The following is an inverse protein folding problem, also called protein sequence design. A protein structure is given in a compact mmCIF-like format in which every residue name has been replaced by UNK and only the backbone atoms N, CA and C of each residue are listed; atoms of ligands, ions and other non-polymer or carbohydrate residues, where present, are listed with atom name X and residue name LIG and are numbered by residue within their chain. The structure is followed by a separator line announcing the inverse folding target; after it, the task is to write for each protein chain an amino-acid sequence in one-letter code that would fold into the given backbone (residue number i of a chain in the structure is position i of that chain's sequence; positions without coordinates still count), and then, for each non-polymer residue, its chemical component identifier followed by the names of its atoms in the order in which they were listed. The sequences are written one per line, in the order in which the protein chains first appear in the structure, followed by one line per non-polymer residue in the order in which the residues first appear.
data_IF_583979629886
#
_entry.id   IF_583979629886
#
_cell.length_a   1.000
_cell.length_b   1.000
_cell.length_c   1.000
_cell.angle_alpha   90.00
_cell.angle_beta   90.00
_cell.angle_gamma   90.00
#
_symmetry.space_group_name_H-M   'P 1'
#
loop_
_entity.id
_entity.type
_entity.pdbx_description
1 polymer ?
#
# COMPACT_ATOMS: atom_id res chain seq x y z
N UNK A 1 4.34 91.25 -20.70
CA UNK A 1 4.09 91.92 -20.49
C UNK A 1 2.66 92.54 -21.37
N UNK A 2 2.04 92.27 -20.20
CA UNK A 2 1.16 93.71 -19.93
C UNK A 2 -0.07 93.95 -20.35
N UNK A 3 -1.06 94.35 -20.17
CA UNK A 3 -2.88 95.18 -20.31
C UNK A 3 -3.48 93.98 -20.29
N UNK A 4 -4.41 93.68 -19.90
CA UNK A 4 -5.60 94.63 -18.62
C UNK A 4 -6.21 96.26 -19.82
N UNK A 5 -7.23 96.17 -20.09
CA UNK A 5 -8.71 95.70 -19.65
C UNK A 5 -10.15 96.12 -20.29
N UNK A 6 -11.13 95.77 -19.80
CA UNK A 6 -12.46 96.28 -20.02
C UNK A 6 -12.71 96.91 -21.41
N UNK A 7 -14.35 96.54 -21.80
CA UNK A 7 -15.88 97.11 -21.51
C UNK A 7 -16.51 95.79 -21.44
N UNK A 8 -17.51 95.49 -20.57
CA UNK A 8 -18.54 96.23 -19.87
C UNK A 8 -19.71 96.64 -20.91
N UNK A 9 -20.89 95.64 -20.80
CA UNK A 9 -22.30 95.67 -21.14
C UNK A 9 -22.67 95.79 -22.53
N UNK A 10 -22.78 94.58 -22.19
CA UNK A 10 -24.52 93.77 -23.16
C UNK A 10 -24.73 92.56 -23.32
N UNK A 11 -25.96 92.40 -22.81
CA UNK A 11 -27.04 91.25 -23.03
C UNK A 11 -26.62 90.26 -21.35
N UNK A 12 -26.77 90.57 -20.42
CA UNK A 12 -26.92 89.45 -19.13
C UNK A 12 -28.72 89.25 -19.50
N UNK A 13 -28.84 88.79 -19.79
CA UNK A 13 -30.29 87.88 -19.84
C UNK A 13 -30.37 86.58 -21.14
N UNK A 14 -31.32 85.60 -21.30
CA UNK A 14 -31.74 84.43 -21.60
C UNK A 14 -30.42 83.12 -21.99
N UNK A 15 -30.65 82.45 -20.61
CA UNK A 15 -30.65 80.76 -20.88
C UNK A 15 -30.85 80.86 -19.69
N UNK A 16 -31.67 80.03 -18.71
CA UNK A 16 -32.06 79.18 -17.93
C UNK A 16 -33.12 78.50 -17.80
N UNK A 17 -33.33 77.83 -18.56
CA UNK A 17 -34.77 76.88 -19.21
C UNK A 17 -34.10 75.21 -19.38
N UNK A 18 -34.70 74.45 -18.95
CA UNK A 18 -34.49 72.93 -19.32
C UNK A 18 -33.22 72.15 -18.81
N UNK A 19 -33.31 71.18 -17.80
CA UNK A 19 -34.63 70.25 -17.79
C UNK A 19 -34.36 69.63 -16.29
N UNK A 20 -35.54 70.12 -15.64
CA UNK A 20 -36.02 69.08 -14.15
C UNK A 20 -36.50 67.45 -14.98
N UNK A 21 -35.80 66.74 -14.45
CA UNK A 21 -35.61 65.25 -15.10
C UNK A 21 -35.78 64.49 -13.45
N UNK A 22 -37.40 64.44 -12.78
CA UNK A 22 -37.38 63.44 -11.71
C UNK A 22 -36.87 61.92 -12.29
N UNK A 23 -35.79 62.09 -11.50
CA UNK A 23 -35.15 60.43 -11.50
C UNK A 23 -36.07 59.80 -10.69
N UNK A 24 -37.23 59.61 -11.04
CA UNK A 24 -37.94 58.11 -10.26
C UNK A 24 -37.24 57.12 -9.87
N UNK A 25 -36.66 56.97 -8.31
CA UNK A 25 -36.03 56.13 -7.67
C UNK A 25 -36.64 54.45 -8.50
N UNK A 26 -35.12 53.68 -8.92
CA UNK A 26 -36.01 52.52 -9.50
C UNK A 26 -36.54 51.79 -8.57
N UNK A 27 -38.25 52.06 -8.75
CA UNK A 27 -38.77 50.82 -7.97
C UNK A 27 -37.92 49.54 -7.86
N UNK A 28 -38.64 48.47 -6.92
CA UNK A 28 -37.99 47.43 -5.71
C UNK A 28 -37.71 46.72 -7.03
N UNK A 29 -36.83 46.07 -7.11
CA UNK A 29 -36.10 44.84 -8.31
C UNK A 29 -37.38 43.95 -8.79
N UNK A 30 -37.73 43.51 -10.12
CA UNK A 30 -38.97 42.76 -9.89
C UNK A 30 -38.39 40.90 -9.93
N UNK A 31 -39.23 40.86 -9.30
CA UNK A 31 -38.82 39.49 -8.36
C UNK A 31 -38.38 38.70 -9.17
N UNK A 32 -36.65 38.42 -8.87
CA UNK A 32 -35.98 37.33 -9.85
C UNK A 32 -36.53 35.59 -10.26
N UNK A 33 -36.93 35.81 -11.00
CA UNK A 33 -37.14 34.28 -11.19
C UNK A 33 -36.04 33.07 -11.55
N UNK A 34 -36.13 32.31 -10.76
CA UNK A 34 -35.10 30.92 -9.74
C UNK A 34 -35.57 29.42 -10.05
N UNK A 35 -34.57 29.06 -10.74
CA UNK A 35 -34.57 27.69 -10.54
C UNK A 35 -34.23 26.92 -9.52
N UNK A 36 -34.88 25.98 -8.85
CA UNK A 36 -34.82 25.18 -7.45
C UNK A 36 -34.56 23.85 -7.37
N UNK A 37 -33.67 23.06 -6.67
CA UNK A 37 -33.46 21.93 -6.71
C UNK A 37 -33.40 21.58 -5.18
N UNK A 38 -34.77 20.32 -4.79
CA UNK A 38 -34.56 20.08 -3.36
C UNK A 38 -32.80 19.63 -2.91
N UNK A 39 -32.62 20.07 -1.75
CA UNK A 39 -30.84 19.04 -1.26
C UNK A 39 -31.43 17.72 -0.86
N UNK A 40 -31.23 17.07 -1.09
CA UNK A 40 -31.26 15.51 -1.42
C UNK A 40 -29.76 14.44 -0.74
N UNK A 41 -30.57 13.66 0.84
CA UNK A 41 -29.74 12.73 1.22
C UNK A 41 -29.19 11.76 0.06
N UNK A 42 -27.51 11.89 -0.18
CA UNK A 42 -27.26 10.55 -0.92
C UNK A 42 -25.97 10.17 -0.54
N UNK A 43 -25.68 8.77 -0.35
CA UNK A 43 -24.61 8.65 0.39
C UNK A 43 -23.39 9.00 -0.61
N UNK A 44 -22.52 9.40 -0.10
CA UNK A 44 -21.09 10.19 -0.45
C UNK A 44 -19.77 9.26 -0.13
N UNK A 45 -19.38 8.42 -0.52
CA UNK A 45 -18.12 7.61 -0.39
C UNK A 45 -17.27 8.83 -0.81
N UNK A 46 -16.19 9.12 0.31
CA UNK A 46 -15.07 9.75 0.24
C UNK A 46 -13.99 9.14 0.55
N UNK A 47 -12.66 9.08 -0.44
CA UNK A 47 -11.54 8.19 -0.70
C UNK A 47 -10.38 8.86 -0.25
N UNK A 48 -9.32 8.79 1.05
CA UNK A 48 -8.09 9.70 0.52
C UNK A 48 -7.08 8.65 0.26
N UNK A 49 -6.47 9.08 -0.67
CA UNK A 49 -5.79 9.18 -1.65
C UNK A 49 -3.93 9.06 -0.88
N UNK A 50 -3.64 7.80 -0.73
CA UNK A 50 -2.15 7.59 -0.68
C UNK A 50 -1.37 6.76 -1.31
N UNK A 51 0.04 7.08 -1.74
CA UNK A 51 0.76 6.47 -2.65
C UNK A 51 1.69 5.49 -2.22
N UNK A 52 1.55 4.31 -2.47
CA UNK A 52 2.29 3.44 -2.01
C UNK A 52 2.93 2.19 -3.29
N UNK A 53 3.32 1.47 -2.71
CA UNK A 53 4.33 0.74 -3.59
C UNK A 53 3.54 -1.29 -3.11
N UNK A 54 3.71 -1.49 -4.55
CA UNK A 54 3.72 -2.93 -4.11
C UNK A 54 4.88 -3.88 -3.60
N UNK A 55 4.56 -4.43 -2.76
CA UNK A 55 5.50 -5.34 -2.15
C UNK A 55 5.30 -6.60 -2.39
N UNK A 56 5.79 -7.66 -2.52
CA UNK A 56 5.73 -9.38 -2.13
C UNK A 56 5.96 -9.44 -1.04
N UNK A 57 4.85 -10.42 -0.36
CA UNK A 57 5.28 -10.82 1.12
C UNK A 57 6.19 -11.38 1.61
N UNK A 58 6.88 -12.53 0.43
CA UNK A 58 7.42 -13.00 0.78
C UNK A 58 8.62 -12.95 -0.37
N UNK A 59 10.11 -12.08 -0.27
CA UNK A 59 10.91 -11.82 -1.13
C UNK A 59 12.31 -12.69 -0.29
N UNK A 60 13.16 -13.71 -1.50
CA UNK A 60 14.15 -14.67 -0.78
C UNK A 60 15.37 -14.07 -2.29
N UNK A 61 16.40 -13.54 -1.61
CA UNK A 61 17.73 -13.61 -2.45
C UNK A 61 18.13 -14.61 -2.39
N UNK A 62 18.21 -15.57 -3.64
CA UNK A 62 18.92 -16.85 -3.71
C UNK A 62 20.48 -16.96 -3.71
N UNK A 63 21.46 -17.05 -2.78
CA UNK A 63 22.51 -16.79 -2.53
C UNK A 63 23.60 -18.40 -2.49
N UNK A 64 24.82 -18.38 -3.06
CA UNK A 64 24.92 -20.03 -2.47
C UNK A 64 25.60 -19.98 -1.11
N UNK A 65 25.71 -21.26 -0.35
CA UNK A 65 26.19 -21.88 0.87
C UNK A 65 27.58 -22.77 0.25
N UNK A 66 27.78 -22.78 -0.41
CA UNK A 66 29.47 -23.82 -1.10
C UNK A 66 29.77 -23.26 -2.19
N UNK A 67 31.14 -22.91 -2.08
CA UNK A 67 31.52 -22.48 -3.28
C UNK A 67 31.85 -23.32 -4.56
N UNK A 68 31.55 -23.17 -5.76
CA UNK A 68 32.12 -24.01 -7.16
C UNK A 68 31.89 -23.23 -8.48
N UNK A 69 31.36 -24.34 -9.34
CA UNK A 69 30.91 -23.43 -10.52
C UNK A 69 29.40 -24.27 -10.62
N UNK A 70 28.57 -23.42 -10.98
CA UNK A 70 27.07 -23.72 -11.60
C UNK A 70 27.42 -25.10 -12.87
N UNK A 71 26.40 -25.57 -12.40
CA UNK A 71 27.26 -26.89 -13.98
C UNK A 71 25.52 -27.05 -14.51
N UNK A 72 24.21 -26.91 -13.58
CA UNK A 72 22.96 -27.04 -14.31
C UNK A 72 21.90 -25.59 -13.55
N UNK A 73 21.48 -24.84 -14.41
CA UNK A 73 20.00 -24.29 -14.18
C UNK A 73 18.52 -24.87 -14.97
N UNK A 74 17.52 -25.12 -13.98
CA UNK A 74 16.49 -26.17 -14.23
C UNK A 74 15.48 -25.23 -13.84
N UNK A 75 15.31 -24.34 -14.28
CA UNK A 75 14.45 -23.32 -14.54
C UNK A 75 13.96 -22.31 -15.90
N UNK A 76 13.30 -22.03 -16.31
CA UNK A 76 12.73 -20.70 -17.24
C UNK A 76 13.05 -19.81 -16.84
N UNK A 77 13.58 -18.55 -16.72
CA UNK A 77 13.62 -17.14 -16.31
C UNK A 77 12.47 -16.72 -16.27
N UNK A 78 11.70 -15.95 -15.62
CA UNK A 78 10.53 -15.61 -14.82
C UNK A 78 9.03 -16.91 -14.74
N UNK A 79 9.75 -17.62 -14.65
CA UNK A 79 8.86 -19.13 -14.56
C UNK A 79 8.18 -18.83 -13.23
N UNK A 80 6.77 -19.47 -12.99
CA UNK A 80 6.76 -19.88 -11.46
C UNK A 80 7.12 -21.43 -11.37
N UNK A 81 7.77 -21.13 -9.60
CA UNK A 81 8.36 -22.58 -9.63
C UNK A 81 7.95 -22.43 -7.84
N UNK A 82 7.89 -23.97 -7.99
CA UNK A 82 7.50 -24.69 -6.59
C UNK A 82 8.30 -24.92 -5.50
N UNK A 83 8.14 -24.59 -4.11
CA UNK A 83 8.40 -24.68 -3.19
C UNK A 83 9.63 -26.56 -3.25
N UNK A 84 10.56 -26.40 -3.66
CA UNK A 84 11.88 -27.87 -3.23
C UNK A 84 11.99 -27.98 -4.63
N UNK A 85 11.56 -27.05 -5.52
CA UNK A 85 12.14 -27.09 -6.78
C UNK A 85 13.91 -27.16 -6.74
N UNK A 86 14.03 -28.07 -7.64
CA UNK A 86 15.42 -27.69 -8.17
C UNK A 86 15.93 -26.14 -9.11
N UNK A 87 16.62 -25.69 -8.77
CA UNK A 87 16.76 -24.07 -9.34
C UNK A 87 17.77 -24.11 -9.90
N UNK A 88 19.18 -24.64 -9.34
CA UNK A 88 20.68 -24.56 -9.69
C UNK A 88 21.19 -25.99 -8.72
N UNK A 89 22.07 -26.11 -9.55
CA UNK A 89 23.19 -27.03 -9.36
C UNK A 89 24.53 -26.85 -9.42
N UNK A 90 25.08 -26.51 -8.07
CA UNK A 90 26.73 -26.69 -8.11
C UNK A 90 27.52 -28.05 -8.48
N UNK A 91 28.63 -28.00 -8.70
CA UNK A 91 29.45 -29.16 -8.98
C UNK A 91 29.19 -29.76 -8.14
N UNK A 92 28.78 -31.33 -8.05
CA UNK A 92 28.85 -32.44 -6.79
C UNK A 92 29.58 -33.11 -6.72
N UNK A 93 30.50 -33.48 -7.45
CA UNK A 93 31.90 -34.33 -7.65
C UNK A 93 32.82 -34.41 -6.01
N UNK A 94 32.67 -33.17 -5.98
CA UNK A 94 33.57 -32.61 -4.37
C UNK A 94 32.86 -33.24 -3.29
N UNK A 95 31.48 -32.63 -3.37
CA UNK A 95 30.87 -33.20 -2.06
C UNK A 95 30.23 -34.08 -1.60
N UNK A 96 30.14 -35.13 -3.05
CA UNK A 96 29.75 -36.52 -3.01
C UNK A 96 30.92 -37.35 -2.96
N UNK A 97 31.89 -36.91 -3.03
CA UNK A 97 33.58 -37.83 -2.46
C UNK A 97 33.62 -37.50 -1.43
N UNK A 98 33.29 -36.41 -0.24
CA UNK A 98 33.76 -36.03 0.73
C UNK A 98 32.28 -36.82 1.30
N UNK A 99 31.30 -36.64 1.09
CA UNK A 99 29.95 -37.45 1.35
C UNK A 99 30.74 -39.06 1.62
N UNK A 100 31.23 -39.78 0.68
CA UNK A 100 30.87 -41.03 1.01
C UNK A 100 32.49 -41.75 1.60
N UNK A 101 33.18 -41.02 1.62
CA UNK A 101 34.58 -41.02 2.28
C UNK A 101 34.10 -40.67 4.20
N UNK A 102 33.17 -40.02 4.13
CA UNK A 102 32.94 -40.03 5.76
C UNK A 102 31.83 -40.95 6.30
N UNK A 103 31.06 -41.68 4.86
CA UNK A 103 30.21 -42.46 5.42
C UNK A 103 31.04 -43.91 5.25
N UNK A 104 32.17 -44.22 4.43
CA UNK A 104 32.93 -45.05 4.89
C UNK A 104 33.82 -44.64 6.22
N UNK A 105 33.78 -43.79 6.97
CA UNK A 105 34.27 -43.47 7.91
C UNK A 105 33.58 -44.01 9.18
N UNK A 106 31.71 -43.44 9.24
CA UNK A 106 31.23 -44.31 9.55
C UNK A 106 31.08 -45.78 10.24
N UNK A 107 31.08 -46.09 8.84
CA UNK A 107 31.17 -48.09 8.69
C UNK A 107 32.51 -48.67 9.34
N UNK A 108 33.68 -48.24 9.03
CA UNK A 108 34.72 -48.36 10.09
C UNK A 108 34.50 -48.28 11.56
N UNK A 109 34.31 -46.79 11.76
CA UNK A 109 33.77 -46.67 13.53
C UNK A 109 32.97 -47.78 13.90
N UNK A 110 31.19 -48.20 12.75
CA UNK A 110 30.64 -48.95 13.25
C UNK A 110 31.46 -50.63 13.68
N UNK A 111 32.01 -51.03 12.77
CA UNK A 111 32.72 -52.33 12.92
C UNK A 111 33.81 -52.38 14.19
N UNK A 112 34.23 -51.23 14.37
CA UNK A 112 35.32 -51.20 15.75
C UNK A 112 34.39 -51.04 16.88
N UNK A 113 33.47 -50.35 17.56
CA UNK A 113 32.50 -50.12 18.15
C UNK A 113 32.23 -52.21 18.29
N UNK A 114 31.20 -52.34 17.23
CA UNK A 114 30.76 -54.18 17.31
C UNK A 114 31.97 -55.22 17.95
N UNK A 115 33.34 -54.84 17.23
CA UNK A 115 34.29 -55.33 17.85
C UNK A 115 34.76 -55.06 19.36
N UNK A 116 34.61 -54.28 19.80
CA UNK A 116 35.23 -53.72 21.37
C UNK A 116 33.76 -54.19 22.12
N UNK A 117 32.33 -54.16 21.94
CA UNK A 117 31.34 -54.49 22.25
C UNK A 117 31.21 -56.18 22.83
N UNK A 118 31.73 -56.87 21.59
CA UNK A 118 32.13 -58.19 21.89
C UNK A 118 33.31 -58.55 22.77
N UNK A 119 34.48 -57.85 22.52
CA UNK A 119 35.05 -57.87 23.76
C UNK A 119 34.74 -57.80 25.31
N UNK A 120 34.04 -56.87 25.56
CA UNK A 120 33.36 -56.43 26.75
C UNK A 120 32.51 -57.66 26.97
N UNK A 121 31.52 -57.57 26.15
CA UNK A 121 30.57 -58.88 26.63
C UNK A 121 31.17 -60.12 26.68
N UNK A 122 32.39 -60.87 26.31
CA UNK A 122 33.34 -62.03 26.39
C UNK A 122 33.62 -61.60 27.86
N UNK A 123 34.51 -60.46 27.70
CA UNK A 123 35.07 -60.33 29.58
C UNK A 123 33.91 -60.20 30.45
N UNK A 124 33.19 -59.63 30.54
CA UNK A 124 31.93 -59.80 31.32
C UNK A 124 31.86 -61.45 31.55
N UNK A 125 31.31 -61.96 30.85
CA UNK A 125 31.14 -63.13 30.74
C UNK A 125 32.11 -64.33 31.62
N UNK A 126 33.61 -63.77 31.37
CA UNK A 126 34.72 -64.83 32.10
C UNK A 126 34.68 -64.20 33.72
N UNK A 127 34.48 -62.85 34.16
CA UNK A 127 34.52 -62.46 35.07
C UNK A 127 33.72 -63.34 36.09
N UNK A 128 32.51 -63.56 35.46
CA UNK A 128 31.19 -64.02 36.00
C UNK A 128 31.56 -65.57 36.82
N UNK A 129 32.59 -66.26 35.88
CA UNK A 129 33.32 -67.09 36.24
C UNK A 129 34.96 -67.24 37.07
N UNK A 130 35.09 -66.03 37.78
CA UNK A 130 36.42 -65.78 37.84
C UNK A 130 37.38 -65.81 37.22
N UNK A 131 37.41 -66.28 36.09
CA UNK A 131 38.52 -66.28 34.65
C UNK A 131 38.99 -65.10 34.02
N UNK A 132 39.06 -64.30 34.76
CA UNK A 132 39.54 -62.85 34.29
C UNK A 132 39.95 -61.72 35.75
N UNK A 133 40.42 -60.81 35.56
CA UNK A 133 40.65 -59.59 36.25
C UNK A 133 40.27 -58.73 35.98
N UNK A 134 39.14 -57.95 37.28
CA UNK A 134 38.36 -57.18 36.99
C UNK A 134 38.68 -55.66 36.28
N UNK A 135 40.41 -55.19 36.52
CA UNK A 135 40.72 -54.37 35.29
C UNK A 135 40.72 -54.30 34.25
N UNK A 136 40.95 -55.68 33.52
CA UNK A 136 40.59 -55.96 32.32
C UNK A 136 39.48 -56.14 31.77
N UNK A 137 38.28 -56.30 32.74
CA UNK A 137 37.14 -55.98 32.10
C UNK A 137 36.84 -54.35 32.09
N UNK A 138 37.53 -53.73 33.29
CA UNK A 138 37.27 -51.74 33.26
C UNK A 138 37.83 -51.43 32.10
N UNK A 139 38.95 -52.03 31.41
CA UNK A 139 39.74 -51.56 30.49
C UNK A 139 38.88 -51.84 28.92
N UNK A 140 38.56 -52.65 28.51
CA UNK A 140 37.24 -53.01 27.81
C UNK A 140 36.41 -52.54 27.78
N UNK A 141 35.41 -52.36 28.85
CA UNK A 141 34.31 -50.93 29.06
C UNK A 141 34.52 -49.97 28.58
N UNK A 142 35.85 -49.37 29.17
CA UNK A 142 36.73 -48.14 28.60
C UNK A 142 36.97 -47.98 26.91
N UNK A 143 37.68 -49.11 26.65
CA UNK A 143 37.51 -49.05 25.38
C UNK A 143 36.08 -48.76 24.21
N UNK A 144 35.49 -49.58 25.06
CA UNK A 144 33.85 -49.66 24.20
C UNK A 144 33.17 -48.10 24.03
N UNK A 145 33.38 -47.64 25.26
CA UNK A 145 32.82 -46.32 25.81
C UNK A 145 33.85 -45.30 24.01
N UNK A 146 34.51 -45.38 24.14
CA UNK A 146 36.06 -45.13 23.58
C UNK A 146 35.76 -45.00 21.90
N UNK A 147 34.97 -46.21 21.74
CA UNK A 147 34.84 -46.81 20.18
C UNK A 147 33.17 -46.11 20.08
N UNK A 148 32.56 -46.08 20.54
CA UNK A 148 31.30 -45.73 20.87
C UNK A 148 31.27 -43.74 20.56
N UNK A 149 32.04 -43.72 21.62
CA UNK A 149 32.14 -42.04 21.26
C UNK A 149 33.03 -41.81 19.55
N UNK A 150 33.60 -41.95 19.15
CA UNK A 150 34.32 -42.68 17.58
C UNK A 150 33.17 -42.24 16.58
N UNK A 151 32.55 -43.57 17.11
CA UNK A 151 31.07 -43.77 15.94
C UNK A 151 30.50 -42.27 16.13
N UNK A 152 30.16 -41.41 17.19
CA UNK A 152 29.16 -40.32 17.22
C UNK A 152 30.04 -38.79 16.59
N UNK A 153 31.46 -39.00 16.91
CA UNK A 153 32.11 -38.29 15.94
C UNK A 153 32.46 -38.88 14.78
N UNK A 154 32.09 -39.71 13.95
CA UNK A 154 31.97 -39.76 12.60
C UNK A 154 30.59 -39.66 12.09
N UNK A 155 29.26 -40.22 12.88
CA UNK A 155 28.08 -39.80 12.50
C UNK A 155 27.98 -38.01 12.22
N UNK A 156 28.42 -37.33 13.22
CA UNK A 156 28.91 -36.21 12.78
C UNK A 156 29.62 -35.54 11.61
N UNK A 157 30.46 -36.28 11.44
CA UNK A 157 31.45 -35.54 10.54
C UNK A 157 30.50 -36.16 8.77
N UNK A 158 29.69 -37.54 8.62
CA UNK A 158 28.87 -37.85 8.11
C UNK A 158 27.68 -36.54 7.35
N UNK A 159 27.07 -36.19 8.95
CA UNK A 159 25.70 -35.13 8.72
C UNK A 159 26.76 -34.18 8.12
N UNK A 160 27.90 -33.28 8.69
CA UNK A 160 28.05 -32.32 8.33
C UNK A 160 28.21 -32.81 6.13
N UNK A 161 28.88 -33.10 6.35
CA UNK A 161 29.18 -33.85 4.73
C UNK A 161 28.03 -33.96 3.90
N UNK A 162 26.99 -34.54 4.29
CA UNK A 162 25.46 -34.64 3.89
C UNK A 162 24.92 -33.26 3.94
N UNK A 163 25.09 -32.00 4.44
CA UNK A 163 24.92 -30.63 4.57
C UNK A 163 25.48 -30.32 3.49
N UNK A 164 26.56 -30.33 3.01
CA UNK A 164 27.25 -29.49 2.27
C UNK A 164 27.23 -29.80 0.70
N UNK A 165 26.27 -31.24 0.54
CA UNK A 165 26.37 -31.74 -0.90
C UNK A 165 24.94 -30.99 -0.68
N UNK A 166 23.73 -31.31 0.14
CA UNK A 166 22.79 -30.77 -0.08
C UNK A 166 22.42 -29.48 -0.42
N UNK A 167 23.48 -28.20 0.03
CA UNK A 167 23.76 -27.23 -0.52
C UNK A 167 24.30 -26.89 -2.07
N UNK A 168 24.79 -28.26 -2.60
CA UNK A 168 25.10 -28.01 -3.73
C UNK A 168 24.32 -27.73 -4.94
N UNK A 169 22.80 -28.34 -4.36
CA UNK A 169 21.66 -28.47 -5.15
C UNK A 169 20.62 -27.18 -4.42
N UNK A 170 20.79 -26.08 -5.37
CA UNK A 170 19.88 -25.00 -4.50
C UNK A 170 18.48 -24.63 -5.06
N UNK A 171 17.23 -25.35 -4.11
CA UNK A 171 15.94 -25.83 -4.48
C UNK A 171 15.25 -24.49 -3.91
N UNK A 172 13.61 -23.76 -4.22
CA UNK A 172 12.91 -22.59 -4.02
C UNK A 172 12.70 -23.09 -2.80
N UNK A 173 12.69 -21.99 -1.49
CA UNK A 173 12.21 -22.22 -0.44
C UNK A 173 10.67 -22.45 0.08
N UNK A 174 10.12 -21.35 -0.81
CA UNK A 174 8.94 -21.11 -1.49
C UNK A 174 8.35 -21.41 -2.45
N UNK A 175 7.24 -21.33 -2.52
CA UNK A 175 6.20 -21.39 -3.57
C UNK A 175 6.25 -19.46 -4.52
N UNK A 176 6.89 -19.46 -5.90
CA UNK A 176 6.62 -17.73 -6.04
C UNK A 176 7.13 -18.00 -7.58
N UNK A 177 7.33 -16.55 -8.01
CA UNK A 177 8.51 -16.26 -9.72
C UNK A 177 9.76 -16.01 -9.24
N UNK A 178 10.41 -16.94 -10.35
CA UNK A 178 11.86 -16.91 -9.70
C UNK A 178 12.07 -15.58 -11.45
N UNK A 179 13.19 -14.47 -10.67
CA UNK A 179 13.92 -13.40 -11.39
C UNK A 179 14.52 -14.23 -12.43
N UNK A 180 15.29 -13.49 -13.34
CA UNK A 180 16.17 -13.33 -14.46
C UNK A 180 17.72 -13.84 -13.38
N UNK A 181 18.05 -14.67 -14.06
CA UNK A 181 19.48 -14.92 -13.24
C UNK A 181 20.55 -14.41 -13.28
N UNK A 182 21.21 -14.15 -12.42
CA UNK A 182 22.13 -13.16 -12.23
C UNK A 182 23.77 -13.96 -12.63
N UNK A 183 23.70 -15.31 -12.61
CA UNK A 183 24.28 -16.23 -13.25
C UNK A 183 24.28 -16.77 -14.46
N UNK A 184 25.32 -17.60 -14.70
CA UNK A 184 25.44 -18.21 -16.29
C UNK A 184 26.06 -19.84 -15.72
N UNK A 185 25.49 -20.54 -16.45
CA UNK A 185 26.60 -21.83 -16.95
C UNK A 185 27.67 -21.71 -16.59
N UNK A 186 28.67 -22.63 -16.09
CA UNK A 186 29.96 -22.77 -16.01
C UNK A 186 30.34 -21.50 -15.06
N UNK A 187 29.68 -20.40 -14.22
CA UNK A 187 30.08 -19.54 -13.33
C UNK A 187 30.68 -19.75 -12.01
N UNK A 188 31.67 -19.25 -11.54
CA UNK A 188 32.33 -20.08 -10.24
C UNK A 188 31.35 -19.03 -9.14
N UNK A 189 30.81 -19.65 -7.86
CA UNK A 189 29.73 -19.09 -6.97
C UNK A 189 30.98 -19.04 -5.59
N UNK A 190 30.51 -18.33 -4.88
CA UNK A 190 31.28 -18.11 -3.45
C UNK A 190 29.70 -17.96 -2.35
N UNK A 191 30.36 -18.44 -1.47
CA UNK A 191 29.34 -18.64 -0.64
C UNK A 191 28.80 -17.45 0.07
N UNK A 192 27.66 -16.89 0.50
CA UNK A 192 26.90 -15.98 0.76
C UNK A 192 27.35 -14.60 -0.24
N UNK A 193 28.33 -14.06 -1.07
CA UNK A 193 28.91 -13.24 -1.94
C UNK A 193 27.71 -13.20 -2.97
N UNK A 194 27.47 -14.21 -3.73
CA UNK A 194 27.39 -14.54 -5.35
C UNK A 194 25.58 -14.28 -5.32
N UNK A 195 24.89 -13.31 -5.97
CA UNK A 195 23.45 -13.39 -5.96
C UNK A 195 23.14 -14.14 -7.05
N UNK A 196 22.60 -15.20 -6.98
CA UNK A 196 22.22 -15.65 -8.00
C UNK A 196 20.87 -15.86 -8.99
N UNK A 197 19.80 -15.30 -7.80
CA UNK A 197 18.15 -14.91 -8.36
C UNK A 197 17.57 -14.56 -6.89
N UNK A 198 16.40 -13.82 -7.17
CA UNK A 198 15.63 -13.91 -6.59
C UNK A 198 14.16 -14.28 -6.87
N UNK A 199 13.73 -15.08 -6.03
CA UNK A 199 12.38 -15.27 -5.75
C UNK A 199 11.29 -14.57 -5.25
N UNK A 200 10.09 -13.86 -5.89
CA UNK A 200 8.53 -13.10 -5.34
C UNK A 200 7.76 -14.25 -4.92
N UNK A 201 7.73 -13.79 -4.14
CA UNK A 201 5.52 -14.48 -3.78
C UNK A 201 4.77 -14.07 -4.38
N UNK A 202 3.63 -14.39 -5.43
CA UNK A 202 3.16 -13.57 -6.39
C UNK A 202 1.62 -13.55 -5.57
N UNK A 203 1.38 -14.16 -4.38
CA UNK A 203 0.11 -13.96 -4.21
C UNK A 203 0.34 -14.68 -2.33
N UNK A 204 -0.25 -14.00 -1.30
CA UNK A 204 -0.79 -12.58 -1.69
C UNK A 204 0.43 -11.89 -1.55
N UNK A 205 -0.19 -11.00 -2.01
CA UNK A 205 0.43 -9.03 -2.29
C UNK A 205 0.61 -8.18 -1.30
N UNK A 206 1.21 -7.49 -0.91
CA UNK A 206 1.16 -6.27 0.20
C UNK A 206 1.18 -4.72 -0.43
N UNK A 207 0.60 -3.75 0.15
CA UNK A 207 1.12 -2.10 -0.36
C UNK A 207 1.65 -1.47 0.90
N UNK A 208 2.84 -0.79 0.72
CA UNK A 208 3.40 -0.18 1.72
C UNK A 208 3.00 1.15 1.76
N UNK A 209 2.40 1.74 2.11
CA UNK A 209 1.70 2.97 2.09
C UNK A 209 2.35 3.98 2.91
N UNK A 210 2.72 5.32 2.79
CA UNK A 210 3.67 6.28 3.44
C UNK A 210 2.11 7.37 4.14
N UNK A 211 1.51 6.71 5.59
CA UNK A 211 0.87 8.08 6.06
C UNK A 211 1.39 9.24 7.00
N UNK A 212 0.81 10.11 7.08
CA UNK A 212 1.20 11.47 8.10
C UNK A 212 0.97 10.91 9.41
N UNK A 213 1.32 10.98 10.78
CA UNK A 213 1.36 10.91 11.84
C UNK A 213 0.26 11.26 12.58
N UNK A 214 -0.79 12.09 12.04
CA UNK A 214 -1.77 12.59 12.38
C UNK A 214 -3.22 11.46 11.99
N UNK A 215 -2.64 10.70 11.04
CA UNK A 215 -3.90 10.07 10.38
C UNK A 215 -3.75 8.66 11.35
N UNK A 216 -2.15 8.36 12.45
CA UNK A 216 -2.08 6.93 12.95
C UNK A 216 -3.21 5.96 13.75
N UNK A 217 -3.79 7.18 14.35
CA UNK A 217 -4.77 7.14 15.32
C UNK A 217 -6.03 6.14 14.74
N UNK A 218 -6.47 7.07 13.66
CA UNK A 218 -7.33 6.62 12.47
C UNK A 218 -7.56 4.79 11.94
N UNK A 219 -6.21 4.72 11.62
CA UNK A 219 -5.11 3.44 11.11
C UNK A 219 -5.33 2.32 12.05
N UNK A 220 -5.05 3.28 13.07
CA UNK A 220 -5.19 1.71 14.17
C UNK A 220 -6.71 1.22 14.21
N UNK A 221 -7.81 2.26 14.20
CA UNK A 221 -9.47 2.26 14.90
C UNK A 221 -9.41 1.48 13.53
N UNK A 222 -9.10 1.36 11.73
CA UNK A 222 -9.80 1.01 10.84
C UNK A 222 -9.23 -0.87 10.93
N UNK A 223 -8.02 -0.87 11.14
CA UNK A 223 -6.98 -2.01 11.53
C UNK A 223 -8.18 -2.90 12.61
N UNK A 224 -8.90 -2.16 13.64
CA UNK A 224 -9.53 -3.19 14.93
C UNK A 224 -10.84 -2.81 14.27
N UNK A 225 -11.37 -2.49 13.76
CA UNK A 225 -13.05 -2.35 12.77
C UNK A 225 -12.80 -2.76 11.52
N UNK A 226 -12.02 -4.07 11.03
CA UNK A 226 -11.34 -3.99 9.10
C UNK A 226 -12.75 -4.46 9.10
N UNK A 227 -13.31 -3.62 7.99
CA UNK A 227 -14.52 -3.79 6.83
C UNK A 227 -14.09 -4.01 5.61
N UNK A 228 -14.33 -5.07 4.55
CA UNK A 228 -13.70 -5.97 3.57
C UNK A 228 -13.55 -4.41 2.69
N UNK A 229 -14.23 -3.21 2.46
CA UNK A 229 -14.77 -2.07 1.97
C UNK A 229 -13.56 -0.86 2.06
N UNK A 230 -12.94 -0.98 3.22
CA UNK A 230 -12.30 0.22 3.40
C UNK A 230 -11.06 0.53 2.45
N UNK A 231 -10.60 -0.06 1.80
CA UNK A 231 -9.40 -0.13 0.80
C UNK A 231 -9.78 -0.83 -0.33
N UNK A 232 -9.53 0.43 -1.28
CA UNK A 232 -9.40 -0.35 -2.63
C UNK A 232 -7.79 0.15 -3.30
N UNK A 233 -7.68 -0.62 -4.40
CA UNK A 233 -6.55 -0.05 -4.96
C UNK A 233 -6.52 0.24 -6.09
N UNK A 234 -5.87 1.59 -6.42
CA UNK A 234 -5.59 2.42 -8.06
C UNK A 234 -4.67 1.71 -8.67
N UNK A 235 -4.77 1.14 -9.25
CA UNK A 235 -3.33 0.81 -10.35
C UNK A 235 -2.76 1.88 -10.95
N UNK A 236 -1.73 2.07 -11.77
CA UNK A 236 -0.95 3.14 -12.80
C UNK A 236 -1.63 3.42 -13.56
N UNK A 237 -2.45 2.53 -14.19
CA UNK A 237 -3.13 2.81 -15.36
C UNK A 237 -4.45 3.54 -15.13
N UNK A 238 -5.11 3.86 -13.74
CA UNK A 238 -6.17 4.83 -13.63
C UNK A 238 -7.33 3.51 -12.80
N UNK A 239 -7.12 2.14 -13.83
CA UNK A 239 -8.23 1.30 -13.05
C UNK A 239 -7.92 1.01 -11.59
N UNK A 240 -9.53 0.79 -11.13
CA UNK A 240 -9.42 0.27 -9.90
C UNK A 240 -9.32 -1.28 -9.54
N UNK A 241 -8.36 -1.82 -8.74
CA UNK A 241 -8.58 -3.46 -8.35
C UNK A 241 -9.75 -3.66 -7.99
N UNK A 242 -9.90 -5.06 -8.71
CA UNK A 242 -11.56 -5.48 -8.15
C UNK A 242 -11.93 -6.31 -6.45
N UNK A 243 -10.50 -6.40 -5.65
CA UNK A 243 -10.48 -6.98 -4.55
C UNK A 243 -10.25 -6.23 -3.51
N UNK A 244 -10.62 -6.11 -2.44
CA UNK A 244 -10.16 -5.28 -1.54
C UNK A 244 -8.49 -5.57 -0.72
N UNK A 245 -8.76 -4.81 0.20
CA UNK A 245 -7.39 -5.03 0.91
C UNK A 245 -7.59 -5.08 2.72
N UNK A 246 -6.97 -5.29 3.44
CA UNK A 246 -6.53 -5.40 4.69
C UNK A 246 -5.78 -5.22 5.30
N UNK A 247 -5.76 -3.97 6.44
CA UNK A 247 -4.34 -3.87 6.90
C UNK A 247 -3.93 -4.94 7.60
N UNK A 248 -2.72 -5.31 7.30
CA UNK A 248 -1.84 -6.24 7.85
C UNK A 248 -0.63 -5.97 9.18
N UNK A 249 -0.18 -4.62 9.17
CA UNK A 249 0.83 -4.13 10.27
C UNK A 249 0.60 -2.61 9.75
N UNK A 250 0.64 -1.90 10.90
CA UNK A 250 1.05 -0.59 11.03
C UNK A 250 2.29 -0.52 11.86
N UNK A 251 3.85 0.07 10.98
CA UNK A 251 5.02 0.45 11.56
C UNK A 251 5.22 0.81 13.01
N UNK A 252 6.40 0.38 13.56
CA UNK A 252 6.36 0.87 14.94
C UNK A 252 6.68 2.20 15.33
N UNK A 253 7.19 2.98 14.28
CA UNK A 253 8.10 4.02 14.56
C UNK A 253 7.84 5.20 13.13
N UNK A 254 7.14 6.46 13.90
CA UNK A 254 7.62 7.60 13.26
C UNK A 254 8.89 7.74 12.57
N UNK A 255 8.63 7.83 11.56
CA UNK A 255 10.16 8.65 10.77
C UNK A 255 10.44 9.91 11.05
N UNK A 256 11.33 10.61 11.66
CA UNK A 256 11.60 11.55 12.38
C UNK A 256 11.96 12.92 11.09
N UNK A 257 13.09 12.20 10.57
CA UNK A 257 12.74 12.92 9.14
C UNK A 257 11.42 13.92 8.40
N UNK A 258 10.58 12.82 8.57
CA UNK A 258 9.26 13.55 7.79
C UNK A 258 7.60 13.04 8.49
N UNK A 259 7.63 12.88 9.63
CA UNK A 259 6.57 12.63 10.22
C UNK A 259 5.34 11.84 9.70
N UNK A 260 6.09 10.74 9.33
CA UNK A 260 5.04 10.05 8.54
C UNK A 260 5.52 8.68 9.26
N UNK A 261 4.75 7.48 9.01
CA UNK A 261 4.62 5.98 9.18
C UNK A 261 4.11 5.24 7.81
N UNK A 262 4.86 3.94 7.93
CA UNK A 262 4.25 3.21 7.09
C UNK A 262 3.52 2.12 7.64
N UNK A 263 2.59 2.26 6.78
CA UNK A 263 1.13 1.21 6.82
C UNK A 263 1.43 0.16 5.59
N UNK A 264 0.89 -1.35 6.06
CA UNK A 264 1.49 -2.42 5.40
C UNK A 264 -0.39 -3.00 5.11
N UNK A 265 -0.83 -2.75 3.94
CA UNK A 265 -2.13 -3.34 3.45
C UNK A 265 -1.77 -4.57 2.62
N UNK A 266 -2.45 -5.46 3.01
CA UNK A 266 -2.37 -7.06 2.02
C UNK A 266 -3.76 -6.82 1.25
N UNK A 267 -3.48 -7.37 0.19
CA UNK A 267 -4.21 -7.82 -1.52
C UNK A 267 -4.37 -9.70 -1.45
N UNK A 268 -4.94 -9.85 -1.93
CA UNK A 268 -5.13 -10.84 -2.97
C UNK A 268 -4.64 -10.70 -4.10
N UNK A 269 -3.66 -11.52 -5.05
CA UNK A 269 -3.28 -11.64 -6.20
C UNK A 269 -3.82 -12.80 -7.07
N UNK A 270 -4.86 -13.54 -6.97
CA UNK A 270 -5.21 -14.65 -7.78
C UNK A 270 -4.36 -14.50 -9.22
N UNK A 271 -4.25 -13.53 -9.99
CA UNK A 271 -4.48 -13.24 -11.84
C UNK A 271 -2.85 -12.11 -11.81
N UNK A 272 -2.33 -12.67 -11.22
CA UNK A 272 -0.78 -11.96 -11.02
C UNK A 272 -0.67 -10.65 -11.56
N UNK A 273 -1.58 -9.83 -11.40
CA UNK A 273 -2.04 -8.82 -11.84
C UNK A 273 -0.79 -7.50 -10.66
N UNK A 274 -1.12 -7.71 -9.87
CA UNK A 274 0.00 -7.00 -9.08
C UNK A 274 1.39 -7.55 -9.01
N UNK A 275 2.47 -6.63 -9.20
CA UNK A 275 3.86 -7.14 -9.27
C UNK A 275 4.90 -6.60 -8.36
N UNK A 276 5.73 -6.88 -7.46
CA UNK A 276 6.74 -6.48 -6.95
C UNK A 276 7.47 -4.88 -7.19
N UNK A 277 7.14 -4.34 -6.46
CA UNK A 277 7.76 -2.55 -7.28
C UNK A 277 6.62 -1.73 -8.32
N UNK A 278 5.45 -2.54 -8.32
CA UNK A 278 4.80 -1.68 -9.13
C UNK A 278 4.16 -0.72 -7.94
N UNK A 279 4.15 0.44 -8.22
CA UNK A 279 3.42 2.04 -8.07
C UNK A 279 2.23 1.55 -7.64
N UNK A 280 1.38 1.92 -6.63
CA UNK A 280 -0.67 1.91 -6.59
C UNK A 280 -0.58 3.30 -5.75
N UNK A 281 -1.69 3.50 -6.26
CA UNK A 281 -2.63 4.38 -4.77
C UNK A 281 -3.86 3.68 -4.12
N UNK A 282 -3.56 3.89 -3.02
CA UNK A 282 -4.36 2.63 -2.17
C UNK A 282 -5.41 4.17 -1.58
N UNK A 283 -7.00 3.85 -2.01
CA UNK A 283 -7.68 4.55 -1.72
C UNK A 283 -8.65 4.50 -0.20
N UNK A 284 -8.39 4.95 0.94
CA UNK A 284 -9.00 4.95 2.06
C UNK A 284 -10.11 5.44 2.21
N UNK A 285 -11.38 4.44 2.75
CA UNK A 285 -12.78 5.48 3.07
C UNK A 285 -12.20 6.43 4.23
N UNK A 286 -12.95 7.53 4.02
CA UNK A 286 -12.85 8.38 5.01
C UNK A 286 -14.04 7.99 5.77
N UNK A 287 -13.63 8.86 7.33
CA UNK A 287 -14.62 8.95 8.38
C UNK A 287 -15.80 10.08 7.97
N UNK A 288 -15.51 10.77 7.33
CA UNK A 288 -16.94 11.57 6.85
C UNK A 288 -17.72 11.32 5.92
N UNK A 289 -17.01 10.14 5.06
CA UNK A 289 -18.24 9.46 4.37
C UNK A 289 -19.57 8.67 4.96
N UNK A 290 -20.56 8.96 3.61
CA UNK A 290 -21.84 8.12 4.50
C UNK A 290 -23.03 8.79 3.72
N UNK A 291 -24.07 9.13 4.32
CA UNK A 291 -25.40 9.47 3.98
C UNK A 291 -25.53 11.17 3.89
N UNK A 292 -24.95 12.00 3.27
CA UNK A 292 -24.52 13.21 2.98
C UNK A 292 -25.59 14.18 2.44
N UNK A 293 -25.97 15.68 2.41
CA UNK A 293 -26.59 16.61 1.96
C UNK A 293 -25.73 17.00 0.48
N UNK A 294 -26.41 16.24 -0.69
CA UNK A 294 -25.18 16.64 -1.85
C UNK A 294 -26.40 17.75 -2.90
N UNK A 295 -25.89 19.04 -3.08
CA UNK A 295 -26.54 19.59 -3.79
C UNK A 295 -25.73 19.97 -5.47
N UNK A 296 -26.17 20.44 -6.43
CA UNK A 296 -25.72 20.27 -7.32
C UNK A 296 -24.53 21.77 -7.32
N UNK A 297 -23.24 21.51 -7.65
CA UNK A 297 -22.40 22.42 -7.12
C UNK A 297 -22.49 23.93 -8.24
N UNK A 298 -23.77 23.93 -9.06
CA UNK A 298 -24.11 25.21 -9.95
C UNK A 298 -24.64 26.41 -8.77
N UNK A 299 -24.99 25.53 -7.48
CA UNK A 299 -26.19 26.57 -6.70
C UNK A 299 -25.05 27.55 -5.57
N UNK A 300 -24.08 26.90 -6.12
CA UNK A 300 -22.29 27.55 -4.68
C UNK A 300 -22.29 28.57 -5.38
N UNK A 301 -21.98 29.95 -4.22
CA UNK A 301 -21.35 31.13 -4.78
C UNK A 301 -20.46 31.18 -3.81
N UNK A 302 -19.01 31.68 -4.04
CA UNK A 302 -18.15 31.94 -3.43
C UNK A 302 -17.98 34.05 -3.41
N UNK A 303 -17.55 33.69 -1.88
CA UNK A 303 -17.52 35.29 -1.52
C UNK A 303 -16.38 35.38 -0.74
N UNK A 304 -15.17 35.81 -0.92
CA UNK A 304 -14.37 36.14 0.05
C UNK A 304 -13.84 34.89 0.40
N UNK A 305 -13.19 34.34 -0.24
CA UNK A 305 -13.09 32.55 -0.10
C UNK A 305 -14.05 31.77 1.13
N UNK A 306 -14.80 32.41 1.25
CA UNK A 306 -16.60 31.66 2.04
C UNK A 306 -17.33 31.19 0.88
N UNK A 307 -18.05 29.91 1.09
CA UNK A 307 -19.08 29.31 0.31
C UNK A 307 -20.19 29.53 0.93
N UNK A 308 -21.57 30.17 0.22
CA UNK A 308 -22.56 30.58 0.49
C UNK A 308 -23.61 29.49 -0.65
N UNK A 309 -24.81 29.32 -0.68
CA UNK A 309 -25.75 29.08 -1.26
C UNK A 309 -27.12 29.70 -0.47
N UNK A 310 -27.83 29.89 -1.71
CA UNK A 310 -29.13 30.47 -1.66
C UNK A 310 -30.05 29.56 -1.19
N UNK A 311 -31.04 30.03 -0.07
CA UNK A 311 -32.22 28.52 0.18
C UNK A 311 -33.79 29.24 0.13
N UNK A 312 -34.44 29.06 -0.87
CA UNK A 312 -35.91 29.16 -1.08
C UNK A 312 -36.67 29.04 0.03
N UNK A 313 -37.27 30.01 0.62
CA UNK A 313 -38.37 29.54 2.08
C UNK A 313 -39.51 30.55 1.59
N UNK A 314 -40.34 29.86 0.87
CA UNK A 314 -41.54 30.91 0.47
C UNK A 314 -41.47 31.15 -0.76
N UNK A 315 -41.59 32.88 -0.82
CA UNK A 315 -41.23 33.97 -1.39
C UNK A 315 -39.84 35.19 -1.50
N UNK A 316 -39.00 34.23 -0.37
CA UNK A 316 -37.70 34.81 -0.09
C UNK A 316 -36.22 34.11 -0.55
N UNK A 317 -35.40 34.11 -0.96
CA UNK A 317 -33.69 34.05 -0.89
C UNK A 317 -33.09 34.66 0.34
N UNK A 318 -32.78 33.35 0.79
CA UNK A 318 -32.26 33.33 2.32
C UNK A 318 -30.90 33.04 2.04
N UNK A 319 -29.24 33.89 2.61
CA UNK A 319 -28.31 33.92 2.24
C UNK A 319 -27.70 32.57 2.96
N UNK A 320 -27.39 31.19 2.57
CA UNK A 320 -26.72 30.73 4.19
C UNK A 320 -25.26 30.58 3.83
N UNK A 321 -24.44 30.58 4.58
CA UNK A 321 -22.87 30.25 4.96
C UNK A 321 -23.24 28.49 4.72
N UNK A 322 -22.19 27.85 3.58
CA UNK A 322 -22.26 26.62 4.12
C UNK A 322 -20.18 26.05 3.89
N UNK A 323 -20.04 24.77 4.59
CA UNK A 323 -18.65 24.39 4.77
C UNK A 323 -18.76 23.00 3.30
N UNK A 324 -18.33 23.48 2.18
CA UNK A 324 -18.48 22.16 0.89
C UNK A 324 -16.98 21.30 1.56
N UNK A 325 -17.48 20.37 1.30
CA UNK A 325 -16.98 19.10 1.00
C UNK A 325 -16.65 18.61 -0.66
N UNK A 326 -15.82 17.45 -1.10
CA UNK A 326 -15.53 16.89 -1.91
C UNK A 326 -16.59 17.02 -3.16
N UNK A 327 -16.63 17.48 -4.34
CA UNK A 327 -17.42 17.28 -5.41
C UNK A 327 -16.96 15.87 -5.67
N UNK A 328 -18.34 15.43 -5.94
CA UNK A 328 -19.21 14.36 -6.41
C UNK A 328 -20.10 14.26 -7.56
N UNK A 329 -19.42 14.01 -8.77
CA UNK A 329 -19.87 13.83 -10.12
C UNK A 329 -20.38 15.76 -10.48
N UNK A 330 -21.35 15.97 -10.62
CA UNK A 330 -22.46 17.01 -11.00
C UNK A 330 -22.65 17.54 -9.74
N UNK A 331 -22.40 16.65 -8.22
CA UNK A 331 -22.55 17.57 -7.20
C UNK A 331 -21.75 17.61 -6.18
N UNK A 332 -22.08 18.64 -5.09
CA UNK A 332 -20.87 18.82 -4.29
C UNK A 332 -21.25 18.56 -2.83
N UNK A 333 -20.84 18.41 -1.87
CA UNK A 333 -21.70 17.72 -0.74
C UNK A 333 -21.39 18.71 0.48
N UNK A 334 -22.34 18.92 1.15
CA UNK A 334 -22.33 20.05 2.15
C UNK A 334 -22.06 19.41 3.58
N UNK A 335 -21.12 19.80 4.11
CA UNK A 335 -20.70 19.31 5.53
C UNK A 335 -21.44 20.05 6.23
N UNK A 336 -21.86 21.29 6.00
CA UNK A 336 -22.55 22.29 7.41
C UNK A 336 -23.33 23.07 6.33
N UNK A 337 -24.16 23.53 7.27
CA UNK A 337 -25.40 24.70 6.59
C UNK A 337 -26.77 24.78 6.10
N UNK A 338 -26.71 23.01 5.44
CA UNK A 338 -28.14 22.79 4.88
C UNK A 338 -29.15 21.97 5.27
N UNK A 339 -30.01 21.54 5.65
CA UNK A 339 -30.36 20.33 5.53
C UNK A 339 -31.31 19.76 4.45
N UNK A 340 -31.19 18.42 5.08
CA UNK A 340 -31.99 17.48 4.14
C UNK A 340 -33.41 18.09 3.39
N UNK A 341 -33.98 18.33 2.24
CA UNK A 341 -35.43 18.89 2.01
C UNK A 341 -35.44 20.83 1.74
N UNK A 342 -34.24 20.69 2.28
CA UNK A 342 -34.10 22.50 1.74
C UNK A 342 -33.99 22.67 0.04
N UNK A 343 -35.03 23.31 0.10
CA UNK A 343 -34.80 24.17 -1.37
C UNK A 343 -33.77 25.00 -1.90
N UNK A 344 -32.96 24.46 -2.72
CA UNK A 344 -31.68 25.30 -2.66
C UNK A 344 -31.70 26.11 -4.19
N UNK A 345 -31.33 27.21 -4.53
CA UNK A 345 -31.71 28.02 -5.69
C UNK A 345 -30.40 27.62 -6.42
N UNK A 346 -30.32 27.05 -7.66
CA UNK A 346 -29.34 26.10 -9.08
C UNK A 346 -29.19 27.28 -10.03
N UNK A 347 -30.04 28.10 -10.46
CA UNK A 347 -29.71 29.66 -11.70
C UNK A 347 -30.58 31.05 -10.76
N UNK A 348 -29.74 31.90 -11.48
CA UNK A 348 -30.72 33.57 -11.22
C UNK A 348 -30.14 34.48 -9.98
N UNK A 349 -29.46 33.69 -9.09
CA UNK A 349 -28.87 33.61 -7.71
C UNK A 349 -27.87 35.08 -7.96
N UNK A 350 -27.04 35.74 -9.15
CA UNK A 350 -26.66 36.45 -9.46
C UNK A 350 -27.36 37.73 -9.26
N UNK A 351 -28.75 37.43 -9.32
CA UNK A 351 -29.64 38.81 -9.14
C UNK A 351 -29.89 39.24 -7.92
N UNK A 352 -29.87 37.98 -6.70
CA UNK A 352 -30.21 37.81 -5.37
C UNK A 352 -29.00 38.92 -4.74
N UNK A 353 -29.56 39.44 -4.00
CA UNK A 353 -29.06 39.64 -2.43
C UNK A 353 -30.08 38.88 -1.38
N UNK A 354 -29.30 38.94 -0.21
CA UNK A 354 -29.71 38.65 0.94
C UNK A 354 -31.47 39.01 1.51
N UNK A 355 -32.05 38.38 1.53
CA UNK A 355 -33.73 38.68 1.73
C UNK A 355 -34.46 38.87 0.69
N UNK A 356 -34.25 38.43 -0.51
CA UNK A 356 -34.72 39.16 -1.79
C UNK A 356 -35.63 38.42 -2.26
N UNK A 357 -36.76 39.25 -2.70
CA UNK A 357 -38.51 38.37 -3.18
C UNK A 357 -37.87 37.38 -4.27
N UNK A 358 -38.29 36.58 -4.41
CA UNK A 358 -37.88 35.37 -5.77
C UNK A 358 -39.28 35.01 -6.08
N UNK A 359 -39.50 34.55 -7.54
CA UNK A 359 -40.68 34.06 -8.09
C UNK A 359 -40.00 32.89 -8.09
N UNK A 360 -40.81 31.67 -8.27
CA UNK A 360 -40.36 30.13 -8.66
C UNK A 360 -40.49 29.63 -10.40
N UNK A 361 -39.78 29.62 -11.00
CA UNK A 361 -39.50 29.41 -12.35
C UNK A 361 -38.39 29.41 -13.00
N UNK A 362 -38.02 29.13 -14.65
CA UNK A 362 -36.69 28.71 -14.94
C UNK A 362 -36.47 30.22 -15.27
N UNK A 363 -35.42 31.26 -14.88
CA UNK A 363 -34.81 32.66 -15.26
C UNK A 363 -34.96 32.24 -16.67
N UNK A 364 -35.51 34.12 -17.33
CA UNK A 364 -35.40 33.68 -19.02
C UNK A 364 -34.05 33.39 -19.24
N UNK A 365 -33.75 32.84 -20.07
CA UNK A 365 -32.37 32.82 -20.81
C UNK A 365 -31.99 34.33 -20.83
N UNK A 366 -30.29 34.21 -20.55
CA UNK A 366 -29.65 35.05 -20.67
C UNK A 366 -29.62 35.39 -22.29
N UNK A 367 -29.92 36.60 -22.70
CA UNK A 367 -30.59 37.22 -24.21
C UNK A 367 -28.64 37.13 -24.50
N UNK A 368 -28.23 36.67 -25.73
CA UNK A 368 -26.84 36.48 -26.16
C UNK A 368 -26.51 38.22 -25.90
N UNK A 369 -25.51 38.53 -25.75
CA UNK A 369 -24.75 39.90 -26.26
C UNK A 369 -24.40 40.09 -27.52
N UNK A 370 -25.25 40.74 -27.97
CA UNK A 370 -25.28 42.17 -29.10
C UNK A 370 -23.41 42.20 -29.20
N UNK A 371 -23.06 42.20 -30.16
CA UNK A 371 -22.26 42.36 -30.68
C UNK A 371 -21.87 43.84 -30.86
#
# INVERSE_FOLDING_TARGET
MKHTSIYILAAASVIFTACGNEQKAPGPPPPASVNVVEAQMAEAEYYDKYQGTVVALNTVELRSQVPGFITGIFFKEGEVVQKGKALYEIDRRKYLAAYQQAEAAVSSARANLLKAQKDVDRYNMLLKNDAVARQTVDQATAAYETMRSQLEVAKAGLQSARTDLSYATITAPFTGRIGISQVRLGAQVTPGSTLLNTISAESPVAVDVVINEQDIDRFYELQRKSTDTTFKLQLPDGTVYNKTGKILAVDRGVNNGTGSINVRVQFPNENNILKDGMSAVLHVLNSQSGNRVQIPFKSVTEQMGEFFVFVAKDTIALQKKVTLGPRVNSDVVVMEGIKAGDKVITEGFQRLRDSSKITLGPPPAAAPAKK
#
